data_IF_634306197582
#
_entry.id   IF_634306197582
#
_cell.length_a   1.000
_cell.length_b   1.000
_cell.length_c   1.000
_cell.angle_alpha   90.00
_cell.angle_beta   90.00
_cell.angle_gamma   90.00
#
_symmetry.space_group_name_H-M   'P 1'
#
loop_
_entity.id
_entity.type
_entity.pdbx_description
1 polymer ?
#
# COMPACT_ATOMS: atom_id res chain seq x y z
N UNK A 1 12.05 -1.07 -13.86
CA UNK A 1 11.14 0.34 -14.71
C UNK A 1 11.35 1.94 -14.47
N UNK A 2 11.05 1.52 -13.06
CA UNK A 2 11.55 3.36 -12.37
C UNK A 2 13.26 3.95 -12.78
N UNK A 3 13.78 2.90 -13.11
CA UNK A 3 15.22 3.18 -13.20
C UNK A 3 15.15 3.89 -15.25
N UNK A 4 14.75 2.83 -15.53
CA UNK A 4 14.82 3.11 -16.95
C UNK A 4 13.96 4.56 -17.05
N UNK A 5 12.98 5.20 -16.72
CA UNK A 5 12.08 6.31 -16.56
C UNK A 5 12.57 7.54 -15.99
N UNK A 6 13.38 7.06 -14.92
CA UNK A 6 13.65 8.11 -14.66
C UNK A 6 15.53 7.89 -14.27
N UNK A 7 16.32 7.99 -15.38
CA UNK A 7 17.69 7.65 -15.16
C UNK A 7 18.83 8.02 -14.32
N UNK A 8 18.19 9.47 -14.08
CA UNK A 8 19.31 10.38 -13.65
C UNK A 8 18.86 10.29 -11.53
N UNK A 9 17.80 9.64 -11.05
CA UNK A 9 17.65 9.74 -9.98
C UNK A 9 18.51 8.17 -9.30
N UNK A 10 19.34 8.12 -8.38
CA UNK A 10 19.32 6.79 -7.29
C UNK A 10 18.25 6.28 -6.86
N UNK A 11 17.88 5.25 -7.29
CA UNK A 11 17.14 4.50 -6.67
C UNK A 11 17.67 3.14 -5.92
N UNK A 12 17.29 2.96 -4.62
CA UNK A 12 17.89 2.22 -3.62
C UNK A 12 16.38 1.06 -3.29
N UNK A 13 17.17 0.06 -3.46
CA UNK A 13 15.95 -1.13 -2.65
C UNK A 13 15.73 -1.32 -1.50
N UNK A 14 14.98 -1.01 -0.71
CA UNK A 14 15.13 -0.99 0.61
C UNK A 14 13.77 -2.54 0.90
N UNK A 15 15.00 -3.82 1.35
CA UNK A 15 14.46 -4.89 1.30
C UNK A 15 13.97 -4.57 2.98
N UNK A 16 12.48 -5.48 3.01
CA UNK A 16 11.93 -5.82 4.41
C UNK A 16 12.24 -7.06 4.27
N UNK A 17 12.56 -7.15 5.73
CA UNK A 17 12.95 -8.55 6.07
C UNK A 17 12.51 -8.64 7.24
N UNK A 18 11.43 -9.09 8.01
CA UNK A 18 10.88 -9.33 9.20
C UNK A 18 10.77 -10.70 10.23
N UNK A 19 11.13 -10.56 11.55
CA UNK A 19 11.28 -12.16 12.24
C UNK A 19 9.95 -11.92 12.55
N UNK A 20 9.07 -13.17 13.36
CA UNK A 20 7.94 -13.50 14.26
C UNK A 20 7.86 -12.66 15.49
N UNK A 21 9.30 -12.49 16.46
CA UNK A 21 9.30 -11.65 16.92
C UNK A 21 8.57 -10.31 16.99
N UNK A 22 8.74 -9.31 16.34
CA UNK A 22 8.95 -7.84 15.96
C UNK A 22 7.45 -7.93 15.54
N UNK A 23 6.82 -9.48 14.83
CA UNK A 23 5.36 -9.24 14.29
C UNK A 23 4.82 -8.73 15.94
N UNK A 24 4.86 -9.93 16.50
CA UNK A 24 4.36 -10.50 17.40
C UNK A 24 4.41 -9.00 18.83
N UNK A 25 5.50 -7.97 18.48
CA UNK A 25 5.80 -6.81 19.51
C UNK A 25 4.63 -6.00 19.18
N UNK A 26 4.01 -5.45 17.04
CA UNK A 26 3.29 -5.08 16.91
C UNK A 26 1.65 -5.42 16.92
N UNK A 27 1.65 -6.93 16.92
CA UNK A 27 0.33 -7.39 16.53
C UNK A 27 -0.76 -6.15 17.23
N UNK A 28 -0.79 -6.39 18.73
CA UNK A 28 -2.15 -5.85 19.19
C UNK A 28 -2.70 -4.60 18.95
N UNK A 29 -1.25 -3.12 18.34
CA UNK A 29 -1.18 -2.37 18.14
C UNK A 29 -1.72 -1.94 15.98
N UNK A 30 -1.27 -2.95 16.11
CA UNK A 30 -2.30 -3.00 14.73
C UNK A 30 -3.82 -3.53 14.74
N UNK A 31 -3.65 -4.31 15.17
CA UNK A 31 -5.53 -5.00 15.33
C UNK A 31 -6.07 -3.39 16.27
N UNK A 32 -5.55 -2.66 17.00
CA UNK A 32 -6.39 -1.59 17.78
C UNK A 32 -6.25 -0.54 16.01
N UNK A 33 -5.79 -0.17 15.76
CA UNK A 33 -5.25 0.58 14.35
C UNK A 33 -6.32 0.61 12.80
N UNK A 34 -6.24 -0.96 13.03
CA UNK A 34 -7.05 -1.16 11.90
C UNK A 34 -8.61 -1.35 12.23
N UNK A 35 -9.35 -1.20 13.48
CA UNK A 35 -10.75 -1.20 13.52
C UNK A 35 -11.56 -0.14 12.57
N UNK A 36 -12.56 -0.33 12.71
CA UNK A 36 -13.43 -1.52 12.76
C UNK A 36 -13.63 -2.78 12.08
N UNK A 37 -12.49 -3.15 11.10
CA UNK A 37 -12.33 -4.00 10.43
C UNK A 37 -11.34 -4.84 10.67
N UNK A 38 -11.56 -6.25 11.12
CA UNK A 38 -10.29 -6.70 11.54
C UNK A 38 -10.08 -8.21 10.77
N UNK A 39 -10.33 -8.12 8.97
CA UNK A 39 -10.13 -9.43 8.72
C UNK A 39 -8.65 -9.74 8.93
N UNK A 40 -8.17 -11.10 8.28
CA UNK A 40 -6.74 -11.33 7.83
C UNK A 40 -6.54 -10.50 7.19
N UNK A 41 -7.20 -10.03 5.91
CA UNK A 41 -6.25 -8.98 4.81
C UNK A 41 -5.76 -7.90 5.76
N UNK A 42 -6.67 -7.03 6.35
CA UNK A 42 -6.56 -6.11 7.09
C UNK A 42 -5.27 -6.17 8.15
N UNK A 43 -4.85 -6.81 8.59
CA UNK A 43 -4.25 -7.24 9.37
C UNK A 43 -2.51 -7.35 8.60
N UNK A 44 -2.64 -8.69 7.52
CA UNK A 44 -1.64 -8.45 6.78
C UNK A 44 -1.12 -6.92 6.26
N UNK A 45 -1.79 -6.38 5.79
CA UNK A 45 -1.73 -5.12 4.61
C UNK A 45 -1.18 -4.14 6.02
N UNK A 46 -1.83 -4.23 6.98
CA UNK A 46 -1.11 -3.17 8.00
C UNK A 46 0.06 -3.76 8.60
N UNK A 47 0.38 -4.87 8.80
CA UNK A 47 1.77 -5.09 8.61
C UNK A 47 2.43 -4.69 8.04
N UNK A 48 2.20 -5.20 6.42
CA UNK A 48 2.45 -4.41 5.71
C UNK A 48 3.55 -2.84 5.79
N UNK A 49 2.30 -2.39 5.56
CA UNK A 49 3.22 -0.92 6.31
C UNK A 49 3.60 -0.45 7.12
N UNK A 50 3.70 -1.27 8.50
CA UNK A 50 4.29 -0.83 9.45
C UNK A 50 5.90 -1.12 8.95
N UNK A 51 5.89 -2.31 8.15
CA UNK A 51 7.11 -3.08 7.91
C UNK A 51 8.05 -2.29 7.25
N UNK A 52 7.37 -1.52 5.52
CA UNK A 52 7.68 -0.91 5.05
C UNK A 52 8.82 0.40 5.46
N UNK A 53 8.59 0.75 6.97
CA UNK A 53 9.18 1.62 7.64
C UNK A 53 9.51 1.42 8.78
N UNK A 54 10.02 -0.10 9.49
CA UNK A 54 10.50 -0.49 10.64
C UNK A 54 12.37 -0.22 10.04
N UNK A 55 12.81 -0.14 11.52
CA UNK A 55 13.66 0.56 11.67
C UNK A 55 14.93 -0.46 10.97
N UNK A 56 14.85 -1.86 10.65
CA UNK A 56 15.64 -2.46 10.27
C UNK A 56 15.17 -3.00 8.63
N UNK A 57 15.75 -2.37 7.62
CA UNK A 57 15.64 -2.60 6.44
C UNK A 57 16.94 -2.67 5.90
N UNK A 58 16.70 -3.49 5.05
CA UNK A 58 18.35 -3.64 4.32
C UNK A 58 18.48 -3.06 2.71
N UNK A 59 19.39 -2.02 2.30
CA UNK A 59 19.92 -1.58 1.22
C UNK A 59 20.56 -2.58 -0.11
N UNK A 60 20.00 -2.78 -0.67
CA UNK A 60 20.43 -3.89 -2.27
C UNK A 60 20.54 -2.17 -3.00
N UNK A 61 21.94 -2.23 -3.43
CA UNK A 61 22.43 -1.22 -4.51
C UNK A 61 22.52 -1.84 -6.24
N UNK A 62 21.34 -2.98 -5.65
CA UNK A 62 20.74 -3.48 -7.30
C UNK A 62 22.03 -3.85 -8.53
N UNK A 63 22.97 -3.93 -8.07
CA UNK A 63 24.28 -3.82 -8.73
C UNK A 63 25.29 -5.71 -8.68
N UNK A 64 25.07 -6.47 -7.24
CA UNK A 64 25.18 -7.25 -6.79
C UNK A 64 24.39 -8.41 -6.34
N UNK A 65 24.07 -9.68 -6.47
CA UNK A 65 23.20 -10.56 -5.36
C UNK A 65 23.45 -11.00 -4.28
N UNK A 66 24.69 -10.68 -4.41
CA UNK A 66 25.43 -10.88 -3.20
C UNK A 66 26.36 -9.77 -1.94
N UNK A 67 26.11 -8.46 -2.42
CA UNK A 67 26.28 -7.25 -1.49
C UNK A 67 25.94 -7.40 -0.30
N UNK A 68 26.60 -7.36 1.17
CA UNK A 68 26.62 -7.59 2.03
C UNK A 68 24.88 -6.56 2.38
N UNK A 69 24.10 -7.67 2.85
CA UNK A 69 22.90 -6.76 3.75
C UNK A 69 23.21 -5.78 4.54
N UNK A 70 23.05 -4.23 4.47
CA UNK A 70 23.48 -2.80 5.22
C UNK A 70 22.26 -2.63 5.81
N UNK A 71 22.00 -2.75 6.85
CA UNK A 71 21.16 -2.43 7.89
C UNK A 71 20.38 -0.62 7.91
N UNK A 72 19.41 -0.25 7.32
CA UNK A 72 19.42 1.17 6.47
C UNK A 72 17.92 1.71 7.49
N UNK A 73 17.84 2.38 8.15
CA UNK A 73 17.11 3.34 8.48
C UNK A 73 17.00 4.77 7.41
N UNK A 74 15.44 4.77 7.13
CA UNK A 74 15.60 5.81 6.27
C UNK A 74 15.46 7.45 7.04
N UNK A 75 15.75 8.65 6.55
CA UNK A 75 15.92 10.06 6.93
C UNK A 75 14.60 10.80 6.92
N UNK A 76 14.10 10.32 5.84
CA UNK A 76 13.00 10.76 5.45
C UNK A 76 11.74 11.30 5.90
N UNK A 77 10.95 12.50 6.24
CA UNK A 77 10.15 12.59 6.88
C UNK A 77 8.67 12.95 6.65
N UNK A 78 8.49 12.68 5.22
CA UNK A 78 7.64 12.29 3.87
C UNK A 78 7.49 11.27 3.66
N UNK A 79 6.78 10.47 3.32
CA UNK A 79 6.26 9.41 2.41
C UNK A 79 5.71 9.76 1.29
N UNK A 80 6.11 9.42 0.13
CA UNK A 80 4.73 9.66 -1.41
C UNK A 80 4.76 8.14 -1.57
N UNK A 81 3.20 7.89 -1.21
CA UNK A 81 2.67 6.40 -1.37
C UNK A 81 1.55 6.16 -2.71
N UNK A 82 1.62 4.96 -3.28
CA UNK A 82 1.28 5.34 -4.46
C UNK A 82 -0.35 3.96 -3.75
N UNK A 83 -0.66 3.95 -2.62
CA UNK A 83 -1.92 3.24 -2.03
C UNK A 83 -2.99 3.74 -2.83
N UNK A 84 -3.74 3.42 -2.83
CA UNK A 84 -5.03 3.47 -2.96
C UNK A 84 -4.97 3.77 -4.93
N UNK A 85 -3.86 3.58 -5.64
CA UNK A 85 -3.80 3.73 -7.15
C UNK A 85 -5.10 2.41 -7.93
N UNK A 86 -4.82 1.55 -7.10
CA UNK A 86 -6.08 0.88 -7.73
C UNK A 86 -7.16 0.79 -7.71
N UNK A 87 -7.57 1.65 -6.54
CA UNK A 87 -8.93 1.94 -6.01
C UNK A 87 -9.09 2.79 -6.99
N UNK A 88 -8.46 4.07 -7.62
CA UNK A 88 -9.16 5.09 -8.53
C UNK A 88 -8.66 4.41 -9.69
N UNK A 89 -8.13 3.85 -9.98
CA UNK A 89 -7.64 3.51 -11.36
C UNK A 89 -8.43 2.27 -11.97
N UNK A 90 -9.67 1.60 -11.36
CA UNK A 90 -10.01 0.30 -11.84
C UNK A 90 -9.22 -0.52 -11.55
N UNK A 91 -8.05 -0.91 -10.74
CA UNK A 91 -7.31 -1.85 -10.89
C UNK A 91 -7.73 -3.05 -10.25
N UNK A 92 -9.07 -3.52 -10.06
CA UNK A 92 -9.10 -4.46 -9.11
C UNK A 92 -10.20 -5.25 -10.79
N UNK A 93 -9.83 -6.60 -10.37
CA UNK A 93 -10.45 -7.40 -11.14
C UNK A 93 -11.78 -7.46 -11.52
N UNK A 94 -12.12 -7.25 -10.60
CA UNK A 94 -14.15 -7.42 -10.35
C UNK A 94 -14.65 -6.15 -11.11
N UNK A 95 -13.28 -4.89 -11.36
CA UNK A 95 -13.89 -4.22 -12.01
C UNK A 95 -14.06 -4.20 -13.56
N UNK A 96 -12.95 -5.02 -14.06
CA UNK A 96 -12.95 -5.78 -15.28
C UNK A 96 -14.43 -6.82 -15.35
N UNK A 97 -14.40 -7.43 -14.57
CA UNK A 97 -15.82 -8.39 -14.37
C UNK A 97 -16.80 -7.69 -14.60
N UNK A 98 -16.86 -6.63 -13.83
CA UNK A 98 -17.89 -5.94 -13.90
C UNK A 98 -18.25 -5.27 -15.40
N UNK A 99 -17.82 -4.76 -16.20
CA UNK A 99 -17.49 -4.12 -17.04
C UNK A 99 -17.98 -5.29 -18.26
N UNK A 100 -16.96 -6.25 -18.12
CA UNK A 100 -17.61 -7.62 -19.10
C UNK A 100 -18.88 -8.08 -19.14
N UNK A 101 -19.62 -8.13 -17.80
CA UNK A 101 -20.94 -8.39 -17.73
C UNK A 101 -22.02 -7.44 -17.59
N UNK A 102 -21.86 -6.03 -17.51
CA UNK A 102 -22.58 -5.00 -18.73
C UNK A 102 -22.51 -5.07 -20.02
N UNK A 103 -21.61 -5.27 -20.62
CA UNK A 103 -21.61 -5.15 -21.92
C UNK A 103 -22.52 -6.45 -22.67
N UNK A 104 -22.33 -7.51 -21.87
CA UNK A 104 -23.71 -8.17 -22.39
C UNK A 104 -25.44 -7.86 -22.35
N UNK A 105 -25.82 -7.37 -21.26
CA UNK A 105 -26.75 -6.53 -21.12
C UNK A 105 -27.17 -5.02 -21.86
N UNK A 106 -27.81 -4.85 -22.31
CA UNK A 106 -28.60 -3.67 -22.79
C UNK A 106 -28.64 -1.98 -22.18
N UNK A 107 -28.03 -2.47 -20.55
CA UNK A 107 -27.68 -1.27 -19.49
C UNK A 107 -26.88 -1.34 -19.30
N UNK A 108 -26.29 -0.29 -20.54
CA UNK A 108 -24.61 0.64 -20.85
C UNK A 108 -23.93 1.02 -19.42
N UNK A 109 -22.95 0.43 -19.32
CA UNK A 109 -22.01 0.84 -17.93
C UNK A 109 -22.65 1.42 -17.07
N UNK A 110 -23.55 0.92 -16.38
CA UNK A 110 -24.01 1.11 -15.07
C UNK A 110 -23.43 0.10 -14.24
N UNK A 111 -23.43 -1.53 -13.90
CA UNK A 111 -22.98 -1.83 -13.07
C UNK A 111 -20.89 -1.25 -12.72
N UNK A 112 -20.39 -1.20 -14.05
CA UNK A 112 -18.93 -0.67 -13.78
C UNK A 112 -19.17 0.92 -12.80
N UNK A 113 -19.70 1.73 -13.17
CA UNK A 113 -19.92 2.90 -12.60
C UNK A 113 -20.69 2.75 -10.74
N UNK A 114 -21.64 1.67 -10.70
CA UNK A 114 -21.83 1.56 -9.25
C UNK A 114 -20.91 0.94 -8.46
N UNK A 115 -20.26 0.00 -9.07
CA UNK A 115 -18.87 -0.52 -8.34
C UNK A 115 -18.30 0.34 -8.05
N UNK A 116 -17.78 1.58 -8.89
CA UNK A 116 -16.35 2.74 -8.78
C UNK A 116 -16.84 3.32 -7.74
N UNK A 117 -18.77 4.39 -7.47
CA UNK A 117 -19.23 4.70 -6.79
C UNK A 117 -18.86 4.49 -5.74
N UNK A 118 -19.50 3.00 -5.09
CA UNK A 118 -19.15 2.30 -4.01
C UNK A 118 -18.14 2.23 -3.26
N UNK A 119 -16.90 2.32 -4.05
CA UNK A 119 -15.49 2.16 -3.87
C UNK A 119 -15.12 3.53 -3.37
N UNK A 120 -15.14 4.66 -4.17
CA UNK A 120 -15.25 6.08 -3.70
C UNK A 120 -16.16 6.09 -2.43
N UNK A 121 -16.94 5.89 -2.56
CA UNK A 121 -18.02 6.13 -1.06
C UNK A 121 -17.48 5.70 0.51
N UNK A 122 -16.29 4.61 0.11
CA UNK A 122 -15.74 3.64 1.00
C UNK A 122 -14.57 3.79 0.98
N UNK A 123 -13.71 4.51 0.06
CA UNK A 123 -12.11 5.13 0.14
C UNK A 123 -11.63 5.03 1.97
N UNK A 124 -12.51 6.27 2.24
CA UNK A 124 -11.99 6.68 3.61
C UNK A 124 -12.15 5.64 4.52
N UNK A 125 -13.22 4.86 5.15
CA UNK A 125 -13.70 4.34 5.88
C UNK A 125 -12.51 2.98 5.81
N UNK A 126 -12.40 2.23 4.75
CA UNK A 126 -11.81 0.96 4.11
C UNK A 126 -10.21 1.17 4.10
N UNK A 127 -10.18 1.46 3.02
CA UNK A 127 -8.50 1.56 3.00
C UNK A 127 -7.93 2.95 3.26
N UNK A 128 -7.94 4.06 2.87
CA UNK A 128 -7.44 5.35 3.27
C UNK A 128 -7.03 5.68 4.59
N UNK A 129 -8.48 5.27 5.57
CA UNK A 129 -8.49 5.48 6.76
C UNK A 129 -7.74 4.54 7.76
N UNK A 130 -7.69 3.81 7.43
CA UNK A 130 -6.92 2.69 7.68
C UNK A 130 -5.71 2.81 7.83
N UNK A 131 -5.05 2.93 6.47
CA UNK A 131 -3.90 3.16 5.74
C UNK A 131 -2.99 4.01 6.82
N UNK A 132 -3.85 5.13 6.24
CA UNK A 132 -3.18 6.57 6.73
C UNK A 132 -3.08 6.01 8.24
N UNK A 133 -4.04 6.01 9.20
CA UNK A 133 -3.91 5.78 10.72
C UNK A 133 -2.81 4.85 11.34
N UNK A 134 -2.12 3.35 9.97
CA UNK A 134 -1.30 2.61 10.30
C UNK A 134 0.31 3.63 10.57
N UNK A 135 0.20 4.38 9.30
CA UNK A 135 1.29 5.09 8.99
C UNK A 135 1.43 6.41 9.30
N UNK A 136 0.44 7.17 9.62
CA UNK A 136 0.51 8.17 10.63
C UNK A 136 1.10 7.87 12.08
N UNK A 137 0.78 6.62 12.70
CA UNK A 137 1.42 6.09 13.91
C UNK A 137 3.22 6.12 13.91
N UNK A 138 3.12 5.01 12.76
CA UNK A 138 4.96 4.42 12.76
C UNK A 138 5.77 5.43 11.93
N UNK A 139 5.48 6.18 10.88
CA UNK A 139 5.86 6.97 10.24
C UNK A 139 5.45 8.49 10.12
N UNK A 140 4.35 8.92 10.59
CA UNK A 140 4.92 10.22 10.42
C UNK A 140 3.77 10.97 8.95
N UNK A 141 4.25 11.87 8.42
CA UNK A 141 3.64 12.37 7.34
C UNK A 141 3.46 11.56 6.05
N UNK A 142 2.31 11.17 5.13
CA UNK A 142 2.52 10.82 4.50
C UNK A 142 1.42 11.21 3.27
N UNK A 143 2.06 11.14 1.99
CA UNK A 143 1.23 11.72 0.83
C UNK A 143 1.09 10.85 -0.10
N UNK A 144 -0.29 10.98 -0.89
CA UNK A 144 -1.17 10.29 -1.37
C UNK A 144 -1.32 11.11 -3.29
N UNK A 145 0.19 11.54 -3.83
CA UNK A 145 -0.27 12.00 -4.94
C UNK A 145 -1.76 12.15 -6.21
N UNK A 146 -1.84 10.28 -6.05
CA UNK A 146 -2.81 10.10 -6.97
C UNK A 146 -4.27 10.65 -6.47
N UNK A 147 -4.19 11.05 -5.32
CA UNK A 147 -5.59 11.68 -4.64
C UNK A 147 -6.02 12.88 -4.54
N UNK A 148 -4.65 14.02 -5.26
CA UNK A 148 -4.76 15.54 -5.75
C UNK A 148 -5.38 15.65 -6.66
#
# INVERSE_FOLDING_TARGET
>A
ELMKLMPGMLWRFVKVDVCMAEYLEHKDKIIELIRPKLTLIDLARGFFLLLLYSHKSFLNNGEEFYSPEVAFRTPARVLISGLSAEKLLEGFSRHRSAFLTASLSSDDCDRLLDELKMNLERIWTQNLGRDEQIMSWFFGEVRYPILD
#
